data_IF_247095557117
#
_entry.id   IF_247095557117
#
_cell.length_a   1.000
_cell.length_b   1.000
_cell.length_c   1.000
_cell.angle_alpha   90.00
_cell.angle_beta   90.00
_cell.angle_gamma   90.00
#
_symmetry.space_group_name_H-M   'P 1'
#
loop_
_entity.id
_entity.type
_entity.pdbx_description
1 polymer ?
#
# COMPACT_ATOMS: atom_id res chain seq x y z
N UNK A 1 -39.29 -25.28 36.36
CA UNK A 1 -40.01 -24.46 37.00
C UNK A 1 -41.04 -24.34 37.58
N UNK A 2 -40.91 -23.76 39.41
CA UNK A 2 -42.38 -23.81 40.05
C UNK A 2 -43.60 -22.76 39.80
N UNK A 3 -44.53 -23.26 39.53
CA UNK A 3 -45.66 -22.42 39.18
C UNK A 3 -45.74 -21.12 39.58
N UNK A 4 -45.30 -20.61 41.13
CA UNK A 4 -44.80 -19.33 41.57
C UNK A 4 -44.07 -18.23 40.80
N UNK A 5 -42.81 -19.40 40.50
CA UNK A 5 -41.65 -18.87 39.74
C UNK A 5 -41.89 -18.25 38.50
N UNK A 6 -43.07 -18.95 37.33
CA UNK A 6 -43.34 -18.79 36.14
C UNK A 6 -43.92 -17.20 36.57
N UNK A 7 -45.12 -17.31 37.47
CA UNK A 7 -45.85 -16.39 37.18
C UNK A 7 -45.47 -14.74 37.53
N UNK A 8 -43.93 -15.07 39.25
CA UNK A 8 -43.40 -13.87 39.44
C UNK A 8 -42.26 -13.44 38.03
N UNK A 9 -42.35 -14.63 37.14
CA UNK A 9 -41.55 -13.78 36.00
C UNK A 9 -42.09 -13.49 34.68
N UNK A 10 -43.83 -14.07 34.44
CA UNK A 10 -44.48 -13.40 33.82
C UNK A 10 -45.06 -11.71 34.36
N UNK A 11 -45.15 -11.66 35.32
CA UNK A 11 -46.03 -10.29 35.86
C UNK A 11 -44.35 -9.57 36.25
N UNK A 12 -43.05 -9.37 36.22
CA UNK A 12 -41.68 -9.12 36.12
C UNK A 12 -42.07 -7.85 35.51
N UNK A 13 -41.47 -6.36 35.86
CA UNK A 13 -41.26 -5.38 35.57
C UNK A 13 -40.08 -4.98 35.40
N UNK A 14 -39.83 -4.65 34.00
CA UNK A 14 -38.16 -4.44 33.85
C UNK A 14 -37.68 -3.81 34.87
N UNK A 15 -36.19 -3.74 35.29
CA UNK A 15 -35.30 -3.51 36.02
C UNK A 15 -34.67 -2.14 35.53
N UNK A 16 -34.34 -1.23 35.76
CA UNK A 16 -33.29 0.41 35.75
C UNK A 16 -32.16 -0.16 34.56
N UNK A 17 -31.71 -1.05 34.93
CA UNK A 17 -30.20 -1.74 34.35
C UNK A 17 -31.25 -2.24 32.81
N UNK A 18 -31.95 -2.93 32.93
CA UNK A 18 -32.96 -3.57 31.80
C UNK A 18 -33.50 -2.75 30.88
N UNK A 19 -33.63 -1.32 31.34
CA UNK A 19 -34.27 -0.38 30.41
C UNK A 19 -33.25 0.48 29.87
N UNK A 20 -31.88 0.20 30.66
CA UNK A 20 -30.86 1.31 30.10
C UNK A 20 -30.19 0.31 29.02
N UNK A 21 -29.85 -1.14 29.13
CA UNK A 21 -29.42 -1.78 28.16
C UNK A 21 -30.21 -2.13 27.16
N UNK A 22 -31.75 -2.05 26.88
CA UNK A 22 -32.00 -1.97 26.09
C UNK A 22 -32.29 -0.54 24.95
N UNK A 23 -31.68 0.85 25.52
CA UNK A 23 -31.91 1.95 25.00
C UNK A 23 -30.50 1.62 24.36
N UNK A 24 -29.13 0.82 25.18
CA UNK A 24 -28.39 1.29 24.52
C UNK A 24 -27.94 0.37 23.30
N UNK A 25 -29.05 -0.90 23.38
CA UNK A 25 -28.94 -1.68 22.06
C UNK A 25 -29.72 -0.85 20.93
N UNK A 26 -30.37 -0.15 20.76
CA UNK A 26 -31.18 0.51 20.10
C UNK A 26 -30.25 1.73 19.91
N UNK A 27 -29.12 2.44 20.21
CA UNK A 27 -28.29 3.32 20.13
C UNK A 27 -27.21 2.87 19.58
N UNK A 28 -26.98 1.60 19.91
CA UNK A 28 -25.88 0.72 18.88
C UNK A 28 -26.40 0.49 17.79
N UNK A 29 -27.28 0.22 17.49
CA UNK A 29 -27.88 -0.04 16.45
C UNK A 29 -27.96 0.37 15.06
N UNK A 30 -28.34 2.03 15.67
CA UNK A 30 -28.56 3.43 15.06
C UNK A 30 -27.34 3.71 14.44
N UNK A 31 -26.40 3.70 15.35
CA UNK A 31 -24.85 4.49 15.01
C UNK A 31 -24.24 3.07 14.07
N UNK A 32 -24.17 1.94 14.34
CA UNK A 32 -24.26 0.63 13.52
C UNK A 32 -24.44 1.27 12.04
N UNK A 33 -25.88 1.32 11.85
CA UNK A 33 -26.51 1.26 10.15
C UNK A 33 -25.94 2.40 9.58
N UNK A 34 -26.10 3.88 10.36
CA UNK A 34 -25.83 4.94 9.86
C UNK A 34 -24.10 5.15 9.03
N UNK A 35 -23.22 4.27 9.95
CA UNK A 35 -22.09 4.26 9.55
C UNK A 35 -21.64 3.06 8.50
N UNK A 36 -23.00 2.38 8.31
CA UNK A 36 -22.89 1.46 7.13
C UNK A 36 -22.26 0.08 7.65
N UNK A 37 -22.07 0.14 9.23
CA UNK A 37 -21.40 -1.40 9.89
C UNK A 37 -19.71 -1.03 9.67
N UNK A 38 -19.05 0.06 9.13
CA UNK A 38 -17.74 0.14 9.13
C UNK A 38 -17.33 0.63 10.67
N UNK A 39 -18.26 0.73 11.94
CA UNK A 39 -17.50 0.84 13.15
C UNK A 39 -17.80 -0.46 13.87
N UNK A 40 -16.39 -0.35 14.70
CA UNK A 40 -16.41 -1.88 15.71
C UNK A 40 -16.43 -0.97 16.88
N UNK A 41 -16.80 -2.21 17.55
CA UNK A 41 -17.30 -2.05 19.48
C UNK A 41 -16.66 -0.55 19.96
N UNK A 42 -15.01 -0.25 19.80
CA UNK A 42 -13.68 0.49 20.20
C UNK A 42 -15.02 2.05 19.57
N UNK A 43 -14.87 2.52 18.66
CA UNK A 43 -14.94 3.61 17.84
C UNK A 43 -16.99 3.75 18.00
N UNK A 44 -17.84 2.73 18.54
CA UNK A 44 -19.13 3.24 18.64
C UNK A 44 -19.55 3.43 19.81
N UNK A 45 -17.76 2.68 21.27
CA UNK A 45 -17.77 3.24 22.50
C UNK A 45 -17.45 4.89 22.72
N UNK A 46 -16.85 5.05 21.61
CA UNK A 46 -16.26 6.69 21.45
C UNK A 46 -17.56 7.27 21.27
N UNK A 47 -18.41 7.12 20.37
CA UNK A 47 -18.91 7.96 19.85
C UNK A 47 -20.78 7.93 20.55
N UNK A 48 -20.98 6.63 21.62
CA UNK A 48 -21.45 6.57 22.62
C UNK A 48 -21.29 7.69 23.36
N UNK A 49 -20.51 7.74 23.94
CA UNK A 49 -19.56 8.51 25.35
C UNK A 49 -19.52 10.18 24.75
N UNK A 50 -18.92 10.24 23.61
CA UNK A 50 -18.52 11.39 23.23
C UNK A 50 -19.94 12.31 22.79
N UNK A 51 -20.65 11.68 21.99
CA UNK A 51 -21.94 12.32 21.10
C UNK A 51 -23.31 12.35 22.15
N UNK A 52 -23.52 11.05 22.61
CA UNK A 52 -24.87 11.17 23.52
C UNK A 52 -23.97 10.43 25.19
N UNK A 53 -23.81 11.28 25.50
CA UNK A 53 -22.88 11.01 26.92
C UNK A 53 -23.60 10.02 27.48
N UNK A 54 -23.63 8.62 27.09
CA UNK A 54 -23.67 7.53 27.74
C UNK A 54 -23.29 6.37 28.45
N UNK A 55 -21.86 7.21 28.83
CA UNK A 55 -20.82 7.09 30.45
C UNK A 55 -20.67 5.07 30.10
N UNK A 56 -20.34 4.95 28.73
CA UNK A 56 -20.64 3.16 28.46
C UNK A 56 -18.86 2.58 28.50
N UNK A 57 -18.70 1.21 29.19
CA UNK A 57 -17.52 1.33 29.02
C UNK A 57 -17.05 0.16 27.37
N UNK A 58 -16.04 0.29 27.17
CA UNK A 58 -15.96 -0.61 25.77
C UNK A 58 -16.16 -2.06 26.03
N UNK A 59 -16.02 -2.91 26.92
CA UNK A 59 -16.42 -4.15 27.21
C UNK A 59 -18.16 -4.91 27.21
N UNK A 60 -19.09 -3.67 27.61
CA UNK A 60 -20.55 -3.16 27.67
C UNK A 60 -21.27 -3.98 26.29
N UNK A 61 -20.41 -2.48 25.61
CA UNK A 61 -21.03 -2.18 23.83
C UNK A 61 -20.32 -3.56 23.40
N UNK A 62 -19.43 -4.08 23.29
CA UNK A 62 -18.70 -5.52 22.52
C UNK A 62 -19.72 -6.89 22.85
N UNK A 63 -20.09 -6.77 24.25
CA UNK A 63 -21.14 -7.51 24.75
C UNK A 63 -22.31 -7.48 23.93
N UNK A 64 -22.57 -6.52 23.97
CA UNK A 64 -23.95 -6.27 23.27
C UNK A 64 -24.00 -6.46 21.60
N UNK A 65 -22.58 -5.68 21.02
CA UNK A 65 -22.44 -6.00 19.63
C UNK A 65 -22.80 -7.52 19.36
N UNK A 66 -22.33 -8.32 19.89
CA UNK A 66 -21.91 -10.03 19.93
C UNK A 66 -23.43 -10.58 19.99
N UNK A 67 -24.55 -9.80 20.90
CA UNK A 67 -25.45 -10.59 21.15
C UNK A 67 -26.77 -10.23 20.09
N UNK A 68 -26.28 -9.07 19.37
CA UNK A 68 -27.25 -8.63 18.38
C UNK A 68 -26.37 -9.26 17.14
N UNK A 69 -25.43 -9.63 17.25
CA UNK A 69 -24.34 -10.34 15.68
C UNK A 69 -23.69 -9.70 14.96
N UNK A 70 -23.60 -8.33 15.42
CA UNK A 70 -22.88 -7.04 14.77
C UNK A 70 -21.44 -6.99 14.62
N UNK A 71 -20.84 -6.90 14.05
CA UNK A 71 -18.90 -7.20 13.37
C UNK A 71 -19.05 -6.11 12.67
N UNK A 72 -17.87 -5.40 12.63
CA UNK A 72 -16.96 -4.43 11.54
C UNK A 72 -17.25 -4.98 10.68
N UNK A 73 -17.55 -4.16 9.30
CA UNK A 73 -17.12 -4.84 7.97
C UNK A 73 -15.64 -4.36 7.76
N UNK A 74 -14.85 -5.13 7.74
CA UNK A 74 -13.42 -5.33 7.88
C UNK A 74 -12.84 -5.22 6.00
N UNK A 75 -12.80 -3.99 5.66
CA UNK A 75 -12.28 -4.16 4.21
C UNK A 75 -10.85 -4.96 3.62
N UNK A 76 -11.47 -5.90 3.32
CA UNK A 76 -10.53 -7.17 2.72
C UNK A 76 -9.30 -6.11 1.89
N UNK A 77 -8.22 -6.77 1.77
CA UNK A 77 -7.13 -6.24 1.17
C UNK A 77 -7.19 -7.24 -0.33
N UNK A 78 -7.58 -6.43 -1.12
CA UNK A 78 -8.39 -7.14 -2.50
C UNK A 78 -7.22 -7.57 -3.89
N UNK A 79 -6.18 -7.39 -2.86
CA UNK A 79 -4.84 -8.02 -3.54
C UNK A 79 -4.11 -9.02 -2.95
N UNK A 80 -4.30 -10.38 -3.44
CA UNK A 80 -3.10 -11.08 -3.12
C UNK A 80 -1.90 -11.15 -3.50
N UNK A 81 -0.88 -10.40 -3.00
CA UNK A 81 0.54 -10.29 -4.15
C UNK A 81 1.47 -11.59 -3.89
N UNK A 82 1.11 -12.28 -5.21
CA UNK A 82 1.82 -13.62 -5.20
C UNK A 82 3.13 -12.88 -5.50
N UNK A 83 4.43 -13.10 -4.82
CA UNK A 83 5.39 -12.93 -4.87
C UNK A 83 6.13 -13.59 -6.20
N UNK A 84 6.20 -12.09 -7.45
CA UNK A 84 7.36 -12.78 -8.42
C UNK A 84 8.31 -13.30 -7.60
N UNK A 85 8.85 -14.69 -8.58
CA UNK A 85 10.40 -14.94 -8.53
C UNK A 85 10.96 -14.12 -10.11
N UNK A 86 12.07 -13.55 -9.06
CA UNK A 86 13.15 -12.75 -10.24
C UNK A 86 13.72 -13.71 -11.04
N UNK A 87 14.16 -13.10 -12.19
CA UNK A 87 14.87 -14.59 -13.11
C UNK A 87 16.43 -14.58 -13.00
N UNK A 88 16.49 -13.12 -12.86
CA UNK A 88 18.10 -12.06 -12.18
C UNK A 88 17.84 -11.86 -11.13
N UNK A 89 18.94 -11.37 -10.41
CA UNK A 89 19.43 -10.56 -9.40
C UNK A 89 20.51 -9.88 -9.61
N UNK A 90 20.79 -8.80 -9.39
CA UNK A 90 22.06 -8.31 -9.71
C UNK A 90 22.46 -7.71 -7.75
N UNK A 91 23.47 -7.52 -7.47
CA UNK A 91 24.15 -6.62 -6.51
C UNK A 91 23.81 -5.90 -6.58
N UNK A 92 23.56 -4.79 -5.37
CA UNK A 92 23.40 -3.51 -5.05
C UNK A 92 25.09 -2.99 -4.83
N UNK A 93 25.37 -2.31 -6.08
CA UNK A 93 26.80 -1.55 -5.98
C UNK A 93 26.63 -0.53 -5.33
N UNK A 94 25.72 0.27 -5.96
CA UNK A 94 25.58 1.89 -5.00
C UNK A 94 25.47 1.76 -3.86
N UNK A 95 24.97 0.89 -3.54
CA UNK A 95 24.96 0.85 -2.03
C UNK A 95 24.79 2.56 -0.75
N UNK A 96 23.97 2.89 -1.44
CA UNK A 96 23.61 4.48 -1.04
C UNK A 96 24.74 5.76 -1.15
N UNK A 97 25.62 5.38 -2.07
CA UNK A 97 26.96 6.11 -1.90
C UNK A 97 26.44 7.34 -2.98
N UNK A 98 24.94 8.24 -2.66
CA UNK A 98 24.64 9.31 -3.10
C UNK A 98 25.39 10.18 -2.58
N UNK A 99 26.63 10.90 -1.80
CA UNK A 99 26.88 11.88 -1.79
C UNK A 99 28.22 11.98 -2.12
N UNK A 100 28.57 11.25 -3.01
CA UNK A 100 29.96 10.80 -4.20
C UNK A 100 29.30 11.72 -5.30
N UNK A 101 30.00 12.76 -5.92
CA UNK A 101 30.43 13.44 -7.41
C UNK A 101 30.10 12.58 -8.43
N UNK A 102 29.13 12.46 -9.28
CA UNK A 102 29.13 11.33 -10.46
C UNK A 102 29.01 12.36 -11.64
N UNK A 103 29.77 11.86 -12.56
CA UNK A 103 30.02 12.88 -13.82
C UNK A 103 28.00 12.31 -14.74
N UNK A 104 27.90 13.06 -15.76
CA UNK A 104 26.86 12.40 -16.51
C UNK A 104 26.93 10.79 -17.04
N UNK A 105 25.70 10.61 -17.09
CA UNK A 105 25.61 9.06 -17.67
C UNK A 105 26.55 8.47 -16.91
N UNK A 106 27.10 8.46 -15.90
CA UNK A 106 27.65 7.35 -14.47
C UNK A 106 26.67 6.92 -13.90
N UNK A 107 26.19 7.55 -13.10
CA UNK A 107 24.98 7.17 -12.23
C UNK A 107 23.38 6.93 -13.01
N UNK A 108 22.49 5.85 -13.54
CA UNK A 108 21.64 6.15 -13.82
C UNK A 108 20.35 5.74 -12.98
N UNK A 109 19.15 6.25 -12.33
CA UNK A 109 18.84 6.00 -11.91
C UNK A 109 17.17 5.17 -12.52
N UNK A 110 16.99 4.28 -11.89
CA UNK A 110 15.18 4.08 -13.03
C UNK A 110 14.61 3.57 -12.13
N UNK A 111 13.00 3.90 -12.20
CA UNK A 111 12.01 3.21 -11.85
C UNK A 111 10.74 3.55 -12.52
N UNK A 112 9.55 2.62 -12.10
CA UNK A 112 8.17 2.69 -13.01
C UNK A 112 7.31 3.21 -11.43
N UNK A 113 6.94 4.20 -11.70
CA UNK A 113 5.47 4.69 -11.25
C UNK A 113 3.63 4.28 -12.02
N UNK A 114 2.99 4.32 -10.91
CA UNK A 114 1.82 4.32 -11.55
C UNK A 114 0.63 5.35 -11.46
N UNK A 115 0.14 5.91 -11.93
CA UNK A 115 -1.28 6.75 -12.32
C UNK A 115 -1.61 6.51 -12.25
N UNK A 116 -3.09 7.08 -11.80
CA UNK A 116 -4.44 6.50 -11.88
C UNK A 116 -5.55 7.55 -12.86
N UNK A 117 -6.19 7.87 -13.48
CA UNK A 117 -6.81 8.85 -14.33
C UNK A 117 -7.99 8.61 -14.37
N UNK A 118 -9.08 9.40 -13.88
CA UNK A 118 -10.55 8.95 -14.23
C UNK A 118 -11.02 7.86 -13.41
N UNK A 119 -12.11 7.42 -13.90
CA UNK A 119 -12.76 6.81 -12.49
C UNK A 119 -11.99 5.49 -12.63
N UNK A 120 -11.70 4.60 -13.32
CA UNK A 120 -11.03 3.15 -13.53
C UNK A 120 -9.56 2.94 -14.16
N UNK A 121 -8.89 4.06 -14.97
CA UNK A 121 -8.38 3.93 -16.17
C UNK A 121 -6.69 4.09 -15.35
N UNK A 122 -5.37 3.33 -15.43
CA UNK A 122 -4.03 3.74 -15.39
C UNK A 122 -3.44 3.87 -16.14
N UNK A 123 -2.03 4.21 -15.64
CA UNK A 123 -0.88 4.73 -16.75
C UNK A 123 0.14 4.72 -16.04
N UNK A 124 1.40 4.29 -16.70
CA UNK A 124 2.87 3.80 -15.96
C UNK A 124 3.72 4.43 -16.92
N UNK A 125 4.42 5.50 -15.91
CA UNK A 125 5.76 6.13 -16.49
C UNK A 125 6.76 5.59 -16.01
N UNK A 126 7.75 4.90 -16.84
CA UNK A 126 9.19 4.80 -16.82
C UNK A 126 9.71 6.03 -16.96
N UNK A 127 10.86 6.17 -16.17
CA UNK A 127 11.34 7.01 -15.95
C UNK A 127 13.14 6.88 -15.64
N UNK A 128 14.27 7.12 -16.33
CA UNK A 128 15.75 7.27 -15.88
C UNK A 128 16.24 8.68 -15.76
N UNK A 129 16.87 8.63 -14.37
CA UNK A 129 16.89 10.07 -13.24
C UNK A 129 19.00 9.71 -13.89
N UNK A 130 19.48 10.59 -14.45
CA UNK A 130 20.95 10.97 -14.55
C UNK A 130 21.41 11.55 -13.26
N UNK A 131 21.63 10.89 -12.15
CA UNK A 131 22.03 10.87 -11.14
C UNK A 131 23.34 12.21 -11.24
N UNK A 132 24.11 12.10 -11.52
CA UNK A 132 25.47 12.96 -11.91
C UNK A 132 24.62 14.80 -12.48
N UNK A 133 24.17 14.85 -13.29
CA UNK A 133 22.91 15.81 -13.22
C UNK A 133 21.68 16.34 -12.94
N UNK A 134 21.15 15.51 -11.99
CA UNK A 134 19.97 15.48 -11.53
C UNK A 134 19.30 15.75 -12.81
N UNK A 135 19.09 14.77 -13.56
CA UNK A 135 18.24 15.45 -14.74
C UNK A 135 17.47 14.25 -15.52
N UNK A 136 16.12 14.11 -15.54
CA UNK A 136 15.65 13.15 -16.33
C UNK A 136 15.20 13.06 -17.83
N UNK A 137 16.99 12.10 -18.13
CA UNK A 137 17.47 11.61 -19.61
C UNK A 137 16.77 10.72 -20.65
N UNK A 138 15.30 9.90 -19.74
CA UNK A 138 14.40 9.63 -20.88
C UNK A 138 13.39 9.25 -19.62
N UNK A 139 12.23 9.06 -20.76
CA UNK A 139 11.10 8.25 -19.92
C UNK A 139 10.15 7.89 -20.93
N UNK A 140 9.18 6.81 -20.92
CA UNK A 140 7.92 6.77 -21.60
C UNK A 140 6.56 6.37 -20.76
N UNK A 141 5.59 6.76 -21.02
CA UNK A 141 4.24 7.01 -21.05
C UNK A 141 3.71 5.58 -21.42
N UNK A 142 2.97 4.97 -20.89
CA UNK A 142 2.08 3.59 -21.41
C UNK A 142 0.91 3.20 -20.62
N UNK A 143 0.02 2.60 -21.11
CA UNK A 143 -1.50 1.82 -20.21
C UNK A 143 -1.12 0.72 -19.74
N UNK A 144 0.40 0.37 -20.12
CA UNK A 144 0.76 -1.15 -19.97
C UNK A 144 1.81 -1.15 -19.10
N UNK A 145 2.00 -1.78 -17.48
CA UNK A 145 2.92 -1.84 -17.52
C UNK A 145 4.20 -3.38 -17.22
N UNK A 146 4.64 -3.14 -18.14
CA UNK A 146 4.93 -4.99 -19.09
C UNK A 146 6.88 -4.35 -19.13
N UNK A 147 7.34 -5.37 -20.12
CA UNK A 147 9.00 -5.36 -20.16
C UNK A 147 8.95 -4.00 -21.41
N UNK A 148 8.27 -3.61 -22.28
CA UNK A 148 8.50 -3.10 -23.71
C UNK A 148 8.47 -1.93 -22.79
N UNK A 149 7.52 -1.15 -21.85
CA UNK A 149 7.71 0.34 -21.32
C UNK A 149 8.95 0.42 -20.80
N UNK A 150 9.79 -0.66 -20.37
CA UNK A 150 10.69 -0.40 -19.61
C UNK A 150 12.03 -0.24 -20.30
N UNK A 151 12.05 -1.31 -21.52
CA UNK A 151 12.51 -1.07 -22.68
C UNK A 151 12.86 -0.04 -23.64
N UNK A 152 11.63 0.57 -24.08
CA UNK A 152 11.66 1.42 -25.09
C UNK A 152 12.02 2.38 -24.24
N UNK A 153 12.30 2.91 -23.13
CA UNK A 153 12.63 3.78 -22.00
C UNK A 153 14.11 4.05 -22.52
N UNK A 154 15.22 2.35 -21.89
CA UNK A 154 16.08 2.82 -21.97
C UNK A 154 16.82 2.87 -23.30
N UNK A 155 16.19 2.49 -24.05
CA UNK A 155 16.68 2.62 -25.73
C UNK A 155 16.86 3.84 -26.42
N UNK A 156 16.28 4.95 -25.53
CA UNK A 156 15.95 6.11 -25.86
C UNK A 156 17.52 6.62 -25.54
N UNK A 157 17.94 5.92 -24.58
CA UNK A 157 19.50 6.73 -24.21
C UNK A 157 20.87 5.52 -24.46
N UNK A 158 20.59 4.69 -25.46
CA UNK A 158 22.05 3.57 -25.57
C UNK A 158 22.85 4.19 -26.10
N UNK A 159 22.51 5.53 -27.34
CA UNK A 159 23.95 5.68 -27.69
C UNK A 159 24.71 6.98 -26.69
N UNK A 160 23.97 7.18 -25.59
CA UNK A 160 25.18 7.82 -24.55
C UNK A 160 25.31 7.28 -23.45
N UNK A 161 25.26 5.50 -23.29
CA UNK A 161 25.93 4.65 -22.14
C UNK A 161 27.13 4.65 -22.42
N UNK A 162 28.12 5.24 -21.10
CA UNK A 162 29.52 4.77 -21.24
C UNK A 162 29.46 3.19 -20.69
N UNK A 163 30.43 2.18 -21.91
CA UNK A 163 30.57 0.99 -21.33
C UNK A 163 31.46 0.70 -20.07
N UNK A 164 31.27 0.02 -19.53
CA UNK A 164 31.70 -0.38 -18.73
C UNK A 164 31.64 0.71 -17.41
N UNK A 165 31.31 1.64 -17.23
CA UNK A 165 31.29 3.12 -16.41
C UNK A 165 29.56 3.54 -15.90
N UNK A 166 29.12 3.20 -16.91
CA UNK A 166 27.80 3.52 -16.52
C UNK A 166 26.90 2.37 -15.35
N UNK A 167 26.08 3.05 -14.58
CA UNK A 167 25.59 1.88 -12.67
C UNK A 167 24.55 2.46 -13.49
N UNK A 168 23.49 1.39 -13.80
CA UNK A 168 22.18 1.24 -13.93
C UNK A 168 21.30 0.91 -12.61
N UNK A 169 20.88 1.83 -11.67
CA UNK A 169 20.35 1.26 -10.48
C UNK A 169 18.56 1.10 -10.64
N UNK A 170 18.27 0.40 -10.06
CA UNK A 170 16.53 -0.41 -10.14
C UNK A 170 15.98 -0.99 -8.90
N UNK A 171 15.15 -0.75 -8.68
CA UNK A 171 14.23 -1.57 -7.61
C UNK A 171 14.11 -3.33 -8.02
N UNK A 172 13.85 -4.12 -7.61
CA UNK A 172 13.55 -5.88 -8.67
C UNK A 172 12.74 -5.85 -8.86
N UNK A 173 11.87 -4.80 -9.65
CA UNK A 173 10.85 -4.91 -10.58
C UNK A 173 10.67 -6.38 -11.38
N UNK A 174 9.78 -6.98 -11.49
CA UNK A 174 10.02 -7.95 -13.56
C UNK A 174 10.49 -7.62 -14.28
N UNK A 175 10.39 -6.33 -14.57
CA UNK A 175 10.91 -5.97 -15.58
C UNK A 175 12.56 -5.55 -15.89
N UNK A 176 13.36 -5.00 -14.79
CA UNK A 176 14.36 -5.06 -14.58
C UNK A 176 15.22 -6.55 -14.14
N UNK A 177 14.65 -7.57 -13.77
CA UNK A 177 14.90 -8.84 -13.53
C UNK A 177 14.41 -10.26 -14.64
N UNK A 178 13.86 -9.60 -15.86
CA UNK A 178 13.53 -10.16 -16.95
C UNK A 178 15.30 -10.57 -17.92
N UNK A 179 14.90 -11.77 -18.31
CA UNK A 179 16.47 -12.19 -19.41
C UNK A 179 16.23 -11.08 -20.24
N UNK A 180 15.99 -10.29 -20.92
CA UNK A 180 15.81 -9.73 -22.09
C UNK A 180 16.11 -8.10 -21.58
N UNK A 181 15.88 -8.07 -20.03
CA UNK A 181 17.03 -6.37 -19.74
C UNK A 181 18.15 -6.95 -19.41
N UNK A 182 18.68 -8.11 -18.94
CA UNK A 182 19.98 -8.68 -18.37
C UNK A 182 20.38 -8.90 -20.18
N UNK A 183 19.81 -8.86 -20.97
CA UNK A 183 20.68 -9.24 -22.42
C UNK A 183 20.80 -7.89 -22.95
N UNK A 184 20.34 -6.75 -22.61
CA UNK A 184 20.43 -5.39 -22.70
C UNK A 184 21.38 -4.91 -21.78
N UNK A 185 21.39 -5.46 -20.68
CA UNK A 185 22.67 -4.56 -20.06
C UNK A 185 24.15 -5.73 -20.23
N UNK A 186 23.83 -6.69 -20.58
CA UNK A 186 25.52 -7.08 -21.11
C UNK A 186 25.95 -6.70 -22.33
N UNK A 187 24.87 -7.04 -23.41
CA UNK A 187 25.51 -6.25 -24.89
C UNK A 187 25.82 -4.51 -24.69
N UNK A 188 25.28 -4.21 -23.79
CA UNK A 188 25.61 -2.41 -23.63
C UNK A 188 27.00 -2.58 -22.99
N UNK A 189 27.67 -3.66 -21.91
CA UNK A 189 28.48 -3.88 -20.83
C UNK A 189 28.14 -2.67 -19.64
N UNK A 190 26.66 -2.66 -19.26
CA UNK A 190 26.34 -1.90 -18.18
C UNK A 190 26.42 -2.60 -17.49
N UNK A 191 27.22 -1.68 -16.10
CA UNK A 191 27.10 -2.25 -14.60
C UNK A 191 25.64 -2.44 -13.85
N UNK A 192 25.07 -3.20 -13.68
CA UNK A 192 23.96 -3.46 -13.21
C UNK A 192 23.78 -3.49 -11.52
N UNK A 193 23.05 -2.43 -10.94
CA UNK A 193 22.96 -2.54 -9.50
C UNK A 193 21.35 -2.77 -9.38
N UNK A 194 20.81 -3.16 -8.36
CA UNK A 194 19.52 -3.44 -7.68
C UNK A 194 19.67 -3.19 -6.06
N UNK A 195 18.73 -2.54 -5.66
CA UNK A 195 17.87 -2.36 -4.60
C UNK A 195 17.57 -3.94 -3.69
N UNK A 196 17.82 -3.56 -2.58
CA UNK A 196 17.54 -4.54 -1.19
C UNK A 196 16.25 -4.96 -1.34
N UNK A 197 15.80 -5.90 -1.10
CA UNK A 197 14.36 -6.44 -0.50
C UNK A 197 14.24 -5.43 0.59
N UNK A 198 13.09 -4.71 0.13
CA UNK A 198 12.24 -3.82 1.37
C UNK A 198 12.88 -3.30 1.99
N UNK A 199 13.41 -2.54 0.84
CA UNK A 199 14.43 -1.46 1.20
C UNK A 199 14.60 -0.42 0.12
N UNK A 200 13.16 0.18 0.24
CA UNK A 200 13.20 1.45 -0.81
C UNK A 200 13.60 2.40 -1.00
N UNK A 201 14.79 2.84 -0.03
CA UNK A 201 15.62 3.82 0.57
C UNK A 201 16.94 3.91 -0.70
N UNK A 202 16.90 2.49 -1.08
CA UNK A 202 18.24 2.25 -1.73
C UNK A 202 17.83 3.03 -3.05
N UNK A 203 16.78 2.93 -3.42
CA UNK A 203 16.61 4.22 -4.90
C UNK A 203 16.04 5.44 -4.21
N UNK A 204 16.45 6.32 -3.11
CA UNK A 204 15.92 7.05 -2.95
C UNK A 204 15.56 8.39 -3.35
N UNK A 205 16.68 9.10 -3.98
CA UNK A 205 16.54 10.20 -5.68
C UNK A 205 15.51 10.21 -6.36
N UNK A 206 15.04 8.52 -6.50
CA UNK A 206 14.09 8.52 -7.93
C UNK A 206 12.67 8.24 -6.70
N UNK A 207 12.40 7.88 -5.70
CA UNK A 207 11.40 8.24 -4.95
C UNK A 207 11.38 9.35 -4.36
N UNK A 208 12.56 10.24 -4.48
CA UNK A 208 11.89 11.86 -3.65
C UNK A 208 11.72 12.56 -5.52
N UNK A 209 12.13 12.25 -6.45
CA UNK A 209 11.48 12.52 -7.55
C UNK A 209 10.12 12.34 -8.02
N UNK A 210 9.51 11.13 -7.21
CA UNK A 210 8.11 10.83 -7.45
C UNK A 210 7.20 11.40 -6.56
N UNK A 211 7.85 11.96 -5.61
CA UNK A 211 6.95 12.59 -4.17
C UNK A 211 6.96 13.86 -4.68
N UNK A 212 6.89 14.34 -5.33
CA UNK A 212 6.85 16.10 -5.81
C UNK A 212 5.73 16.23 -6.46
#
# INVERSE_FOLDING_TARGET
>A
MSRSGYYKWLHRKPTKTEKRLRHLIQCIQKVYDEHKGIYGYRRITIYLNHYLNAQVNHKCVYRLMRLLGLKAVIRRKRYTYKPHKPQHIAENILNREFQADYNAMEVLLTDVTEFKYGSHSKAYLSAILDYGENKIVAYKLSQHNNNALVRDTVTQIEDAIIPTKTIFHSDRGFQYTSHGFKNFVEKHKIIQSMSRVGKCIDNGPMENFWGI
#
